data_IF_145141086252
#
_entry.id   IF_145141086252
#
_cell.length_a   1.000
_cell.length_b   1.000
_cell.length_c   1.000
_cell.angle_alpha   90.00
_cell.angle_beta   90.00
_cell.angle_gamma   90.00
#
_symmetry.space_group_name_H-M   'P 1'
#
loop_
_entity.id
_entity.type
_entity.pdbx_description
1 polymer ?
#
# COMPACT_ATOMS: atom_id res chain seq x y z
N UNK A 1 56.55 54.91 -7.36
CA UNK A 1 56.78 54.56 -6.10
C UNK A 1 55.32 54.27 -5.75
N UNK A 2 54.74 53.04 -5.18
CA UNK A 2 55.89 51.46 -5.08
C UNK A 2 54.67 50.02 -5.37
N UNK A 3 55.58 49.15 -6.22
CA UNK A 3 55.22 47.94 -6.03
C UNK A 3 54.23 47.43 -6.20
N UNK A 4 54.22 46.68 -8.01
CA UNK A 4 53.83 45.19 -8.85
C UNK A 4 54.51 44.09 -7.27
N UNK A 5 53.50 42.90 -7.93
CA UNK A 5 53.84 41.69 -7.25
C UNK A 5 53.36 41.45 -5.76
N UNK A 6 52.60 40.05 -5.45
CA UNK A 6 53.01 38.97 -5.61
C UNK A 6 51.25 37.97 -5.68
N UNK A 7 51.17 37.24 -6.37
CA UNK A 7 51.70 35.74 -6.47
C UNK A 7 50.46 34.99 -5.44
N UNK A 8 49.62 34.02 -6.59
CA UNK A 8 49.12 32.86 -6.11
C UNK A 8 48.92 32.32 -4.60
N UNK A 9 47.90 32.19 -3.78
CA UNK A 9 47.70 30.88 -3.09
C UNK A 9 46.43 31.04 -2.53
N UNK A 10 45.57 29.67 -2.49
CA UNK A 10 43.97 29.39 -1.77
C UNK A 10 43.46 29.00 -2.72
N UNK A 11 43.62 27.13 -3.30
CA UNK A 11 43.26 26.50 -2.99
C UNK A 11 41.81 25.76 -2.47
N UNK A 12 41.61 24.73 -3.79
CA UNK A 12 40.71 24.12 -3.63
C UNK A 12 39.49 24.31 -2.77
N UNK A 13 38.33 25.19 -2.92
CA UNK A 13 36.81 24.85 -2.60
C UNK A 13 36.36 23.31 -3.20
N UNK A 14 37.10 22.52 -2.05
CA UNK A 14 36.16 20.89 -2.16
C UNK A 14 34.85 20.76 -2.69
N UNK A 15 34.32 20.72 -3.91
CA UNK A 15 33.20 20.85 -3.96
C UNK A 15 32.95 19.22 -3.02
N UNK A 16 32.72 19.46 -2.52
CA UNK A 16 31.47 18.14 -1.90
C UNK A 16 30.98 18.19 -2.73
N UNK A 17 30.53 17.17 -3.40
CA UNK A 17 29.15 16.68 -4.32
C UNK A 17 28.66 16.05 -2.75
N UNK A 18 27.69 15.78 -2.56
CA UNK A 18 26.93 15.56 -2.13
C UNK A 18 26.25 14.16 -3.32
N UNK A 19 26.62 13.20 -3.14
CA UNK A 19 26.19 11.95 -4.03
C UNK A 19 25.34 11.81 -2.99
N UNK A 20 24.01 12.10 -3.84
CA UNK A 20 22.88 11.50 -3.38
C UNK A 20 22.82 10.17 -4.00
N UNK A 21 23.01 9.05 -2.65
CA UNK A 21 23.29 7.52 -3.52
C UNK A 21 22.05 7.62 -4.19
N UNK A 22 21.40 7.45 -5.70
CA UNK A 22 20.65 6.87 -5.94
C UNK A 22 20.11 5.58 -5.40
N UNK A 23 19.01 5.51 -4.70
CA UNK A 23 19.22 3.86 -4.02
C UNK A 23 18.17 3.33 -5.50
N UNK A 24 20.05 3.01 -6.18
CA UNK A 24 19.52 1.99 -7.19
C UNK A 24 18.75 0.80 -6.72
N UNK A 25 17.78 0.01 -7.26
CA UNK A 25 17.57 -1.58 -6.62
C UNK A 25 18.87 -2.46 -6.22
N UNK A 26 19.38 -2.61 -5.54
CA UNK A 26 20.47 -3.56 -5.08
C UNK A 26 20.40 -4.93 -5.39
N UNK A 27 21.53 -5.10 -6.32
CA UNK A 27 21.64 -6.62 -6.85
C UNK A 27 21.51 -7.39 -5.78
N UNK A 28 20.70 -8.64 -6.06
CA UNK A 28 20.04 -9.46 -5.13
C UNK A 28 21.40 -10.08 -4.50
N UNK A 29 21.22 -9.75 -2.87
CA UNK A 29 22.44 -10.31 -2.12
C UNK A 29 22.68 -11.52 -2.09
N UNK A 30 24.28 -11.68 -1.56
CA UNK A 30 24.63 -12.96 -1.69
C UNK A 30 23.86 -13.45 -0.05
N UNK A 31 23.43 -12.99 0.71
CA UNK A 31 22.88 -13.58 1.65
C UNK A 31 21.13 -14.00 1.28
N UNK A 32 20.87 -12.99 0.81
CA UNK A 32 19.43 -13.67 -0.01
C UNK A 32 19.67 -14.90 -0.75
N UNK A 33 20.24 -15.02 -1.72
CA UNK A 33 20.50 -16.43 -2.41
C UNK A 33 20.59 -17.42 -1.37
N UNK A 34 22.00 -17.14 -0.40
CA UNK A 34 22.21 -18.33 0.28
C UNK A 34 20.80 -18.69 1.30
N UNK A 35 20.10 -17.74 2.03
CA UNK A 35 18.48 -18.00 2.30
C UNK A 35 17.67 -18.72 1.51
N UNK A 36 17.48 -18.79 -0.09
CA UNK A 36 16.27 -19.05 -0.46
C UNK A 36 17.35 -20.40 -0.92
N UNK A 37 18.01 -20.40 -1.28
CA UNK A 37 18.97 -21.88 -1.27
C UNK A 37 18.77 -22.73 -0.32
N UNK A 38 18.81 -22.35 0.96
CA UNK A 38 18.77 -23.11 2.27
C UNK A 38 17.41 -23.51 2.35
N UNK A 39 16.46 -22.76 1.82
CA UNK A 39 15.06 -22.53 2.36
C UNK A 39 14.18 -23.50 1.37
N UNK A 40 14.56 -23.92 -0.17
CA UNK A 40 14.59 -24.76 -0.78
C UNK A 40 14.96 -25.95 -0.66
N UNK A 41 15.98 -26.36 -0.41
CA UNK A 41 17.12 -27.58 0.09
C UNK A 41 16.19 -28.81 1.68
N UNK A 42 15.76 -27.02 2.28
CA UNK A 42 14.53 -27.67 3.48
C UNK A 42 13.58 -28.58 3.22
N UNK A 43 13.16 -28.26 1.46
CA UNK A 43 12.07 -28.61 1.05
C UNK A 43 12.36 -29.72 0.13
N UNK A 44 13.51 -30.25 0.08
CA UNK A 44 13.99 -31.63 -1.08
C UNK A 44 13.88 -30.81 -2.18
N UNK A 45 14.48 -29.70 -2.49
CA UNK A 45 14.54 -28.97 -3.81
C UNK A 45 15.94 -28.78 -4.11
N UNK A 46 16.25 -29.07 -5.01
CA UNK A 46 17.91 -29.64 -5.69
C UNK A 46 18.26 -27.41 -6.19
N UNK A 47 19.73 -27.01 -5.74
CA UNK A 47 19.64 -26.12 -5.98
C UNK A 47 19.32 -25.40 -7.41
N UNK A 48 20.14 -26.88 -8.80
CA UNK A 48 19.61 -26.24 -9.62
C UNK A 48 17.98 -25.88 -10.35
N UNK A 49 16.95 -26.72 -9.38
CA UNK A 49 15.50 -26.34 -9.46
C UNK A 49 15.63 -24.80 -8.88
N UNK A 50 16.20 -24.17 -8.22
CA UNK A 50 16.12 -22.88 -7.44
C UNK A 50 17.06 -21.77 -8.61
N UNK A 51 18.27 -21.64 -8.84
CA UNK A 51 18.87 -21.19 -9.56
C UNK A 51 18.08 -20.11 -10.90
N UNK A 52 17.45 -21.10 -11.37
CA UNK A 52 16.50 -20.16 -12.57
C UNK A 52 15.72 -18.99 -11.78
N UNK A 53 14.94 -19.43 -10.70
CA UNK A 53 14.25 -18.64 -9.83
C UNK A 53 14.90 -17.16 -9.67
N UNK A 54 15.89 -17.55 -9.16
CA UNK A 54 16.81 -16.50 -8.87
C UNK A 54 17.58 -15.20 -9.76
N UNK A 55 17.94 -16.34 -10.90
CA UNK A 55 18.39 -15.84 -11.68
C UNK A 55 17.53 -14.46 -12.82
N UNK A 56 16.66 -15.18 -12.72
CA UNK A 56 15.03 -14.04 -13.17
C UNK A 56 14.62 -13.14 -11.64
N UNK A 57 14.88 -13.35 -10.65
CA UNK A 57 14.66 -12.24 -9.88
C UNK A 57 16.08 -11.05 -10.11
N UNK A 58 17.05 -11.67 -10.33
CA UNK A 58 18.64 -11.49 -10.38
C UNK A 58 18.30 -9.90 -11.67
N UNK A 59 18.15 -10.51 -12.88
CA UNK A 59 17.85 -9.59 -14.05
C UNK A 59 16.37 -8.28 -14.00
N UNK A 60 15.93 -9.01 -12.87
CA UNK A 60 14.67 -7.45 -12.77
C UNK A 60 14.94 -6.18 -11.89
N UNK A 61 16.10 -6.81 -10.99
CA UNK A 61 17.08 -6.39 -10.03
C UNK A 61 17.82 -5.22 -10.88
N UNK A 62 18.49 -5.92 -12.19
CA UNK A 62 19.42 -5.39 -13.05
C UNK A 62 19.05 -4.16 -13.96
N UNK A 63 17.42 -4.54 -13.94
CA UNK A 63 16.60 -3.62 -14.75
C UNK A 63 16.04 -2.38 -13.87
N UNK A 64 16.50 -2.05 -12.54
CA UNK A 64 16.27 -1.60 -11.86
C UNK A 64 14.63 -1.40 -11.17
N UNK A 65 14.79 -2.79 -10.89
CA UNK A 65 12.92 -3.15 -10.13
C UNK A 65 13.21 -3.39 -8.88
N UNK A 66 12.23 -3.27 -8.44
CA UNK A 66 11.84 -4.10 -7.17
C UNK A 66 12.22 -5.43 -6.93
N UNK A 67 12.80 -5.70 -6.47
CA UNK A 67 13.74 -7.28 -5.66
C UNK A 67 12.84 -7.87 -4.72
N UNK A 68 13.10 -6.84 -3.76
CA UNK A 68 12.33 -7.76 -2.15
C UNK A 68 10.54 -8.62 -2.88
N UNK A 69 9.83 -7.41 -3.36
CA UNK A 69 8.78 -8.41 -3.74
C UNK A 69 8.81 -9.55 -4.10
N UNK A 70 9.53 -9.48 -5.31
CA UNK A 70 9.57 -11.33 -5.74
C UNK A 70 9.93 -11.83 -4.96
N UNK A 71 11.14 -11.60 -4.12
CA UNK A 71 12.15 -12.30 -3.29
C UNK A 71 10.83 -13.06 -2.19
N UNK A 72 10.16 -12.14 -1.68
CA UNK A 72 9.12 -12.19 -1.04
C UNK A 72 7.99 -13.74 -0.95
N UNK A 73 7.84 -13.78 -2.52
CA UNK A 73 7.05 -14.31 -3.13
C UNK A 73 7.78 -15.92 -2.93
N UNK A 74 8.62 -15.90 -3.79
CA UNK A 74 10.06 -16.68 -3.96
C UNK A 74 9.86 -17.59 -2.56
N UNK A 75 9.99 -16.77 -1.58
CA UNK A 75 10.28 -17.71 0.15
C UNK A 75 8.91 -18.13 0.48
N UNK A 76 7.85 -17.15 0.28
CA UNK A 76 6.34 -18.15 0.78
C UNK A 76 6.09 -19.00 -0.29
N UNK A 77 6.61 -19.08 -1.25
CA UNK A 77 5.92 -20.07 -2.34
C UNK A 77 7.37 -21.20 -2.01
N UNK A 78 8.66 -21.05 -1.83
CA UNK A 78 9.46 -22.17 -1.48
C UNK A 78 8.61 -22.52 -0.19
N UNK A 79 8.47 -21.82 0.81
CA UNK A 79 8.24 -21.79 2.43
C UNK A 79 6.96 -23.30 2.72
N UNK A 80 6.01 -22.65 1.49
CA UNK A 80 4.63 -23.91 1.40
C UNK A 80 4.56 -25.41 0.39
N UNK A 81 6.42 -25.40 -0.12
CA UNK A 81 6.62 -26.63 -0.68
C UNK A 81 6.50 -26.45 -2.03
N UNK A 82 6.12 -25.19 -2.75
CA UNK A 82 4.83 -24.70 -4.02
C UNK A 82 6.05 -25.15 -4.53
N UNK A 83 6.42 -26.14 -6.03
CA UNK A 83 7.50 -26.41 -7.06
C UNK A 83 7.41 -25.22 -7.77
N UNK A 84 9.57 -24.91 -7.82
CA UNK A 84 9.71 -24.00 -8.56
C UNK A 84 9.39 -23.72 -9.57
N UNK A 85 8.74 -24.92 -10.71
CA UNK A 85 8.03 -24.68 -11.97
C UNK A 85 7.02 -23.96 -11.99
N UNK A 86 5.87 -23.80 -10.63
CA UNK A 86 4.92 -23.27 -10.65
C UNK A 86 4.78 -21.52 -9.76
N UNK A 87 5.92 -21.32 -8.81
CA UNK A 87 6.13 -20.29 -8.63
C UNK A 87 6.82 -19.36 -9.65
N UNK A 88 7.52 -19.54 -10.91
CA UNK A 88 7.75 -19.17 -12.40
C UNK A 88 7.04 -18.11 -12.61
N UNK A 89 5.93 -18.85 -13.47
CA UNK A 89 4.90 -17.85 -13.74
C UNK A 89 4.45 -16.74 -13.07
N UNK A 90 4.54 -16.94 -11.99
CA UNK A 90 3.75 -15.79 -10.65
C UNK A 90 4.99 -15.03 -10.98
N UNK A 91 6.59 -15.06 -10.43
CA UNK A 91 7.35 -14.28 -10.40
C UNK A 91 7.30 -13.65 -11.97
N UNK A 92 6.92 -13.94 -13.28
CA UNK A 92 6.92 -13.35 -14.57
C UNK A 92 5.60 -12.90 -14.60
N UNK A 93 4.60 -13.13 -13.81
CA UNK A 93 3.42 -11.78 -13.80
C UNK A 93 3.21 -10.88 -13.16
N UNK A 94 4.59 -10.87 -11.94
CA UNK A 94 4.73 -9.94 -10.88
C UNK A 94 5.90 -8.79 -11.70
N UNK A 95 7.05 -9.43 -12.59
CA UNK A 95 7.96 -8.82 -13.11
C UNK A 95 7.73 -8.19 -13.83
N UNK A 96 6.17 -8.67 -15.00
CA UNK A 96 5.96 -7.71 -16.18
C UNK A 96 5.56 -6.20 -15.24
N UNK A 97 4.47 -6.83 -14.31
CA UNK A 97 3.93 -5.66 -13.41
C UNK A 97 4.46 -4.61 -12.94
N UNK A 98 5.88 -4.62 -12.34
CA UNK A 98 6.71 -3.52 -12.31
C UNK A 98 7.16 -3.55 -13.00
N UNK A 99 7.64 -3.84 -14.46
CA UNK A 99 7.78 -3.44 -15.51
C UNK A 99 7.07 -2.60 -16.21
N UNK A 100 5.50 -2.78 -16.24
CA UNK A 100 4.91 -1.37 -16.63
C UNK A 100 4.43 -0.54 -15.89
N UNK A 101 3.91 -0.75 -14.29
CA UNK A 101 4.63 0.30 -13.59
C UNK A 101 5.57 1.56 -13.66
N UNK A 102 7.17 0.90 -13.82
CA UNK A 102 8.61 1.60 -13.97
C UNK A 102 8.15 2.28 -15.15
N UNK A 103 7.90 1.85 -16.67
CA UNK A 103 7.58 2.57 -17.78
C UNK A 103 6.55 3.78 -17.71
N UNK A 104 5.47 3.34 -17.12
CA UNK A 104 4.41 4.60 -16.82
C UNK A 104 4.75 5.60 -15.66
N UNK A 105 5.64 5.64 -14.58
CA UNK A 105 6.06 6.44 -13.95
C UNK A 105 7.35 7.18 -14.51
N UNK A 106 8.36 6.66 -15.60
CA UNK A 106 9.21 7.07 -15.94
C UNK A 106 8.86 7.86 -17.26
N UNK A 107 7.25 7.63 -18.29
CA UNK A 107 6.94 8.55 -19.10
C UNK A 107 6.04 9.96 -17.81
N UNK A 108 5.74 9.79 -16.86
CA UNK A 108 5.29 10.77 -15.98
C UNK A 108 6.49 11.25 -15.24
N UNK A 109 7.73 10.66 -15.31
CA UNK A 109 8.51 12.05 -14.73
C UNK A 109 9.24 12.21 -15.50
N UNK A 110 9.31 12.22 -17.30
CA UNK A 110 9.76 12.88 -18.79
C UNK A 110 8.25 14.13 -18.04
N UNK A 111 7.47 14.27 -18.24
CA UNK A 111 6.10 15.31 -18.07
C UNK A 111 6.54 16.04 -16.74
N UNK A 112 7.82 15.84 -16.16
CA UNK A 112 7.88 16.70 -14.79
C UNK A 112 7.31 16.48 -13.76
N UNK A 113 6.79 14.99 -13.34
CA UNK A 113 6.54 14.63 -12.06
C UNK A 113 7.51 14.33 -11.30
N UNK A 114 7.79 14.77 -9.94
CA UNK A 114 8.96 14.46 -8.76
C UNK A 114 9.12 12.95 -8.63
N UNK A 115 10.19 12.85 -9.04
CA UNK A 115 10.84 11.24 -8.38
C UNK A 115 10.78 10.66 -7.18
N UNK A 116 10.24 11.53 -6.01
CA UNK A 116 10.37 10.94 -4.62
C UNK A 116 11.01 9.46 -4.03
N UNK A 117 10.28 8.57 -3.41
CA UNK A 117 10.72 7.07 -3.57
C UNK A 117 10.54 6.24 -4.44
N UNK A 118 11.02 6.32 -5.52
CA UNK A 118 11.05 5.83 -6.35
C UNK A 118 10.49 4.01 -6.45
N UNK A 119 11.10 3.55 -5.70
CA UNK A 119 10.90 2.34 -4.82
C UNK A 119 9.45 2.23 -4.88
N UNK A 120 9.09 2.84 -3.79
CA UNK A 120 7.85 2.38 -3.45
C UNK A 120 7.06 3.02 -4.10
N UNK A 121 6.83 3.72 -5.15
CA UNK A 121 5.69 4.15 -6.10
C UNK A 121 6.40 3.33 -7.13
N UNK A 122 7.09 2.94 -7.40
CA UNK A 122 6.89 1.48 -8.71
C UNK A 122 5.85 0.18 -8.06
N UNK A 123 6.43 -0.21 -6.68
CA UNK A 123 5.42 -1.54 -6.33
C UNK A 123 3.98 -0.83 -5.77
N UNK A 124 3.80 -0.01 -5.73
CA UNK A 124 2.52 0.73 -5.17
C UNK A 124 1.95 0.94 -7.00
N UNK A 125 1.75 1.24 -7.81
CA UNK A 125 1.87 1.49 -8.83
C UNK A 125 1.55 0.12 -9.20
N UNK A 126 2.48 -1.01 -9.55
CA UNK A 126 2.02 -2.25 -10.24
C UNK A 126 1.26 -3.01 -9.41
N UNK A 127 0.75 -2.70 -7.98
CA UNK A 127 -0.18 -3.09 -7.68
C UNK A 127 -1.73 -2.79 -7.89
N UNK A 128 -2.08 -1.16 -7.68
CA UNK A 128 -2.89 -0.58 -8.94
C UNK A 128 -3.34 -1.30 -9.57
N UNK A 129 -1.85 -1.77 -11.03
CA UNK A 129 -2.61 -2.31 -12.19
C UNK A 129 -2.93 -3.68 -11.73
N UNK A 130 -2.40 -4.74 -11.22
CA UNK A 130 -2.81 -5.39 -10.78
C UNK A 130 -4.28 -5.61 -10.47
N UNK A 131 -4.46 -4.62 -9.65
CA UNK A 131 -6.29 -4.65 -8.65
C UNK A 131 -7.11 -4.22 -9.64
N UNK A 132 -6.98 -3.54 -11.06
CA UNK A 132 -7.78 -3.44 -12.53
C UNK A 132 -7.50 -1.50 -12.69
N UNK A 133 -6.51 -0.75 -12.07
CA UNK A 133 -6.09 0.30 -12.83
C UNK A 133 -5.65 0.06 -13.91
N UNK A 134 -6.28 0.70 -14.84
CA UNK A 134 -5.65 0.63 -16.37
C UNK A 134 -4.28 2.11 -17.02
N UNK A 135 -3.07 1.47 -17.21
CA UNK A 135 -2.68 2.46 -17.96
C UNK A 135 -2.98 3.64 -18.30
N UNK A 136 -4.45 3.65 -19.04
CA UNK A 136 -4.77 5.11 -19.42
C UNK A 136 -5.22 5.87 -18.55
N UNK A 137 -6.04 5.30 -17.29
CA UNK A 137 -6.55 5.83 -16.32
C UNK A 137 -5.06 6.34 -15.53
N UNK A 138 -3.98 5.86 -15.35
CA UNK A 138 -3.16 6.40 -15.09
C UNK A 138 -2.50 7.29 -15.54
N UNK A 139 -2.19 7.37 -16.99
CA UNK A 139 -2.05 8.37 -17.63
C UNK A 139 -2.93 9.78 -17.49
N UNK A 140 -4.20 9.39 -17.65
CA UNK A 140 -5.44 10.67 -17.30
C UNK A 140 -4.93 11.24 -16.19
N UNK A 141 -4.82 10.70 -15.20
CA UNK A 141 -4.14 10.92 -13.25
C UNK A 141 -2.98 11.97 -13.88
N UNK A 142 -1.81 11.25 -14.34
CA UNK A 142 -0.76 11.90 -14.52
C UNK A 142 -1.50 13.17 -15.02
N UNK A 143 -1.67 13.54 -16.10
CA UNK A 143 -2.09 14.81 -17.09
C UNK A 143 -2.78 15.95 -15.67
N UNK A 144 -4.14 14.96 -15.00
CA UNK A 144 -4.87 15.98 -14.14
C UNK A 144 -4.12 16.31 -13.43
N UNK A 145 -2.84 15.66 -12.39
CA UNK A 145 -2.03 15.75 -11.37
C UNK A 145 -1.15 17.86 -11.92
N UNK A 146 -0.86 17.38 -13.35
CA UNK A 146 -0.03 18.42 -13.97
C UNK A 146 -0.79 19.97 -13.48
N UNK A 147 -2.12 20.03 -14.16
CA UNK A 147 -2.81 21.47 -14.24
C UNK A 147 -2.83 22.02 -12.66
N UNK A 148 -2.56 21.26 -11.49
CA UNK A 148 -2.07 21.59 -9.96
C UNK A 148 -1.48 23.01 -9.86
N UNK A 149 -2.14 23.64 -8.78
CA UNK A 149 -0.55 24.57 -8.01
C UNK A 149 0.73 23.29 -7.23
N UNK A 150 -0.10 22.26 -6.93
CA UNK A 150 1.12 21.74 -6.53
C UNK A 150 1.89 20.99 -7.03
N UNK A 151 3.15 20.33 -6.68
CA UNK A 151 4.22 19.73 -7.98
C UNK A 151 3.93 18.31 -7.78
N UNK A 152 2.88 17.43 -8.10
CA UNK A 152 3.15 16.17 -7.76
C UNK A 152 3.95 15.34 -8.15
N UNK A 153 4.35 14.03 -6.59
CA UNK A 153 5.48 13.11 -7.02
C UNK A 153 4.43 11.69 -7.46
N UNK A 154 5.59 11.12 -8.21
CA UNK A 154 5.23 9.73 -8.10
C UNK A 154 4.87 8.95 -7.33
N UNK A 155 5.28 9.24 -5.91
CA UNK A 155 4.52 8.37 -5.03
C UNK A 155 2.71 8.79 -4.97
N UNK A 156 2.79 9.79 -4.87
CA UNK A 156 1.19 10.59 -5.13
C UNK A 156 0.32 10.47 -6.36
N UNK A 157 1.42 10.02 -7.23
CA UNK A 157 0.33 9.28 -8.54
C UNK A 157 0.29 8.19 -8.34
N UNK A 158 1.54 7.20 -7.60
CA UNK A 158 0.86 5.71 -7.52
C UNK A 158 -0.21 5.24 -6.48
N UNK A 159 -0.34 6.28 -5.53
CA UNK A 159 -1.50 6.19 -4.34
C UNK A 159 -2.96 6.74 -5.05
N UNK A 160 -2.77 7.79 -6.20
CA UNK A 160 -4.11 8.11 -6.54
C UNK A 160 -4.36 6.88 -7.54
N UNK A 161 -3.54 5.82 -8.00
CA UNK A 161 -3.62 5.10 -9.33
C UNK A 161 -4.17 3.73 -7.94
N UNK A 162 -3.50 3.62 -6.66
CA UNK A 162 -4.07 2.43 -6.05
C UNK A 162 -5.18 2.36 -5.59
N UNK A 163 -5.94 3.90 -5.11
CA UNK A 163 -7.03 4.65 -4.73
C UNK A 163 -7.84 4.54 -5.76
N UNK A 164 -7.59 4.65 -6.96
CA UNK A 164 -8.80 4.71 -7.97
C UNK A 164 -8.93 2.58 -8.29
N UNK A 165 -8.12 1.76 -7.92
CA UNK A 165 -8.79 0.56 -7.81
C UNK A 165 -9.54 0.38 -6.30
N UNK A 166 -9.07 1.15 -5.76
CA UNK A 166 -9.84 1.08 -4.29
C UNK A 166 -11.09 1.93 -4.34
N UNK A 167 -11.50 2.46 -5.40
CA UNK A 167 -12.46 2.91 -5.64
C UNK A 167 -13.81 2.13 -6.76
N UNK A 168 -13.18 1.19 -7.49
CA UNK A 168 -13.23 0.30 -8.15
C UNK A 168 -13.79 -0.92 -7.64
N UNK A 169 -13.29 -1.23 -6.36
CA UNK A 169 -13.79 -2.12 -5.71
C UNK A 169 -15.26 -1.98 -4.76
N UNK A 170 -15.42 -0.70 -4.58
CA UNK A 170 -16.52 -0.07 -3.96
C UNK A 170 -17.46 0.13 -5.37
N UNK A 171 -17.34 -0.07 -6.83
CA UNK A 171 -18.41 0.12 -8.12
C UNK A 171 -18.58 1.70 -8.02
N UNK A 172 -17.58 2.42 -8.20
CA UNK A 172 -17.33 3.51 -8.30
C UNK A 172 -16.81 3.53 -9.83
N UNK A 173 -17.51 4.47 -10.71
CA UNK A 173 -17.17 4.75 -12.12
C UNK A 173 -15.41 4.96 -12.10
N UNK A 174 -14.89 3.90 -12.86
CA UNK A 174 -13.58 4.74 -13.33
C UNK A 174 -13.33 6.57 -13.58
N UNK A 175 -14.38 6.63 -14.48
CA UNK A 175 -14.55 8.47 -14.84
C UNK A 175 -14.35 9.01 -13.27
N UNK A 176 -15.14 9.57 -12.85
CA UNK A 176 -15.46 10.00 -11.67
C UNK A 176 -14.63 9.67 -10.30
N UNK A 177 -14.40 8.18 -10.01
CA UNK A 177 -12.72 7.91 -9.44
C UNK A 177 -11.73 8.57 -9.57
N UNK A 178 -11.04 8.69 -10.77
CA UNK A 178 -10.22 9.48 -11.92
C UNK A 178 -10.39 10.83 -11.56
N UNK A 179 -11.38 11.21 -11.96
CA UNK A 179 -11.63 12.94 -11.60
C UNK A 179 -11.72 13.27 -9.87
N UNK A 180 -12.19 12.42 -9.27
CA UNK A 180 -11.98 12.77 -7.79
C UNK A 180 -10.27 13.04 -7.56
N UNK A 181 -9.86 11.58 -7.32
CA UNK A 181 -8.54 11.59 -7.08
C UNK A 181 -7.52 12.23 -7.95
N UNK A 182 -7.34 13.15 -8.81
CA UNK A 182 -7.04 13.58 -9.74
C UNK A 182 -7.11 15.29 -9.05
N UNK A 183 -8.60 15.29 -8.46
CA UNK A 183 -8.75 16.81 -8.26
C UNK A 183 -8.24 16.75 -6.43
N UNK A 184 -7.78 15.71 -5.92
CA UNK A 184 -6.76 15.17 -4.39
C UNK A 184 -5.37 15.92 -4.75
N UNK A 185 -5.39 15.23 -5.99
CA UNK A 185 -3.28 15.35 -6.37
C UNK A 185 -3.31 16.76 -6.43
N UNK A 186 -3.96 17.52 -7.60
CA UNK A 186 -3.93 19.03 -7.69
C UNK A 186 -4.12 19.92 -6.42
N UNK A 187 -4.97 19.29 -5.62
CA UNK A 187 -4.91 19.84 -3.91
C UNK A 187 -3.88 19.74 -3.16
N UNK A 188 -2.81 18.93 -3.69
CA UNK A 188 -1.99 18.75 -2.45
C UNK A 188 -1.87 17.80 -1.63
N UNK A 189 -2.92 16.82 -2.19
CA UNK A 189 -3.56 15.53 -0.88
C UNK A 189 -1.81 14.38 -0.84
N UNK A 190 -2.02 14.03 0.31
CA UNK A 190 -0.46 13.53 0.12
C UNK A 190 -1.04 11.90 0.22
N UNK A 191 -0.35 11.10 -0.05
CA UNK A 191 -0.46 9.57 -0.18
C UNK A 191 -1.22 8.94 0.76
N UNK A 192 -1.11 9.31 1.79
CA UNK A 192 -2.48 8.74 3.04
C UNK A 192 -3.28 9.41 2.77
N UNK A 193 -3.42 10.36 2.44
CA UNK A 193 -4.95 11.07 2.62
C UNK A 193 -5.66 10.73 1.14
N UNK A 194 -5.02 10.78 -0.16
CA UNK A 194 -5.53 9.71 -1.53
C UNK A 194 -6.08 9.06 -0.86
N UNK A 195 -5.64 7.66 -0.20
CA UNK A 195 -5.84 6.38 0.09
C UNK A 195 -6.90 6.24 1.46
N UNK A 196 -7.25 7.48 2.49
CA UNK A 196 -8.35 7.24 3.04
C UNK A 196 -9.26 8.14 2.59
N UNK A 197 -9.15 9.07 1.51
CA UNK A 197 -10.57 9.28 0.77
C UNK A 197 -10.82 8.09 -0.10
N UNK A 198 -10.09 7.36 -0.89
CA UNK A 198 -10.75 6.42 -1.46
C UNK A 198 -11.09 5.46 -0.85
N UNK A 199 -10.27 4.76 0.43
CA UNK A 199 -11.23 3.87 1.35
C UNK A 199 -12.66 4.47 1.86
N UNK A 200 -12.53 5.46 1.95
CA UNK A 200 -13.72 6.10 2.68
C UNK A 200 -15.47 6.20 1.20
N UNK A 201 -15.05 6.56 0.49
CA UNK A 201 -15.37 6.51 -0.96
C UNK A 201 -16.16 5.19 -1.41
N UNK A 202 -14.93 4.17 -1.25
CA UNK A 202 -15.13 2.35 -1.39
C UNK A 202 -16.55 2.63 -0.61
N UNK A 203 -16.39 2.51 1.05
CA UNK A 203 -17.32 2.05 2.15
C UNK A 203 -18.69 2.62 1.11
N UNK A 204 -18.78 4.24 0.91
CA UNK A 204 -19.71 4.74 0.43
C UNK A 204 -20.22 4.51 -0.69
N UNK A 205 -20.02 3.27 -1.27
CA UNK A 205 -20.30 2.61 -2.70
C UNK A 205 -21.33 3.08 -3.17
N UNK A 206 -22.22 2.49 -2.32
CA UNK A 206 -24.13 1.74 -2.44
C UNK A 206 -24.33 3.66 -2.42
N UNK A 207 -24.34 4.04 -1.55
CA UNK A 207 -24.98 5.68 -1.65
C UNK A 207 -24.45 6.44 -2.68
N UNK A 208 -23.44 6.11 -3.25
CA UNK A 208 -23.15 7.08 -4.55
C UNK A 208 -23.74 6.51 -5.66
N UNK A 209 -24.36 4.54 -5.69
CA UNK A 209 -25.16 4.41 -6.59
C UNK A 209 -25.87 4.33 -6.71
N UNK A 210 -26.97 4.59 -5.32
CA UNK A 210 -28.37 5.04 -5.03
C UNK A 210 -28.52 6.40 -5.49
N UNK A 211 -27.51 7.36 -5.63
CA UNK A 211 -27.44 8.56 -5.69
C UNK A 211 -28.04 9.39 -4.04
N UNK A 212 -28.09 8.53 -3.35
CA UNK A 212 -28.05 9.24 -1.92
C UNK A 212 -26.62 9.70 -1.51
N UNK A 213 -25.60 10.20 -2.39
CA UNK A 213 -23.88 10.70 -2.23
C UNK A 213 -23.65 11.43 -3.54
N UNK A 214 -23.58 12.40 -3.69
CA UNK A 214 -22.85 13.09 -5.19
C UNK A 214 -21.14 13.48 -5.03
N UNK A 215 -20.45 12.48 -5.51
CA UNK A 215 -19.40 12.82 -6.38
C UNK A 215 -19.00 13.95 -7.14
N UNK A 216 -20.01 14.38 -7.71
CA UNK A 216 -19.51 15.80 -8.58
C UNK A 216 -19.27 17.23 -7.02
N UNK A 217 -20.41 16.62 -5.53
CA UNK A 217 -20.24 17.87 -4.49
C UNK A 217 -19.33 17.04 -4.08
N UNK A 218 -18.43 15.98 -3.36
CA UNK A 218 -17.55 15.59 -2.88
C UNK A 218 -16.36 16.15 -3.44
N UNK A 219 -15.87 15.86 -5.08
CA UNK A 219 -14.97 16.75 -5.94
C UNK A 219 -14.85 17.81 -5.47
N UNK A 220 -16.20 18.67 -5.21
CA UNK A 220 -16.38 20.37 -5.74
C UNK A 220 -16.16 20.38 -3.97
N UNK A 221 -15.51 20.03 -2.90
CA UNK A 221 -15.19 19.93 -1.03
C UNK A 221 -13.89 20.03 -1.77
N UNK A 222 -13.38 18.85 -2.39
CA UNK A 222 -11.97 18.73 -2.40
C UNK A 222 -11.36 19.75 -3.30
N UNK A 223 -11.77 20.00 -4.27
CA UNK A 223 -11.16 21.04 -5.41
C UNK A 223 -10.69 22.60 -4.65
N UNK A 224 -12.23 22.89 -3.50
CA UNK A 224 -11.66 23.96 -2.25
C UNK A 224 -11.12 23.45 -1.16
N UNK A 225 -9.93 22.70 -1.33
CA UNK A 225 -9.11 21.89 -0.34
C UNK A 225 -9.76 21.30 1.27
N UNK A 226 -10.52 21.12 1.07
CA UNK A 226 -11.12 20.34 2.54
C UNK A 226 -11.26 18.86 2.40
N UNK A 227 -9.75 18.44 3.34
CA UNK A 227 -9.26 16.79 3.42
C UNK A 227 -10.28 16.41 3.99
N UNK A 228 -10.01 14.99 3.49
CA UNK A 228 -10.34 13.87 3.81
C UNK A 228 -11.47 13.50 5.38
N UNK A 229 -10.47 13.97 6.65
CA UNK A 229 -11.51 13.94 7.62
C UNK A 229 -12.21 14.81 8.04
N UNK A 230 -12.48 15.71 7.16
CA UNK A 230 -13.41 16.66 6.99
C UNK A 230 -14.62 16.33 6.62
N UNK A 231 -14.36 15.98 5.13
CA UNK A 231 -15.38 15.63 4.23
C UNK A 231 -16.92 14.58 4.45
N UNK A 232 -16.37 14.14 5.10
CA UNK A 232 -17.34 12.80 6.05
C UNK A 232 -17.81 12.95 7.39
N UNK A 233 -17.32 14.00 7.94
CA UNK A 233 -17.71 14.12 9.57
C UNK A 233 -19.31 14.72 10.04
N UNK A 234 -19.75 15.38 8.77
CA UNK A 234 -21.36 15.78 9.09
C UNK A 234 -21.80 14.48 9.13
N UNK A 235 -21.82 13.29 8.62
CA UNK A 235 -22.76 12.34 8.35
C UNK A 235 -22.95 11.68 9.85
N UNK A 236 -21.99 11.82 10.68
CA UNK A 236 -21.65 11.10 11.89
C UNK A 236 -22.47 11.69 12.86
N UNK A 237 -22.92 13.06 12.65
CA UNK A 237 -22.99 14.25 13.94
C UNK A 237 -24.60 13.89 14.03
N UNK A 238 -25.41 12.76 13.58
CA UNK A 238 -26.96 12.53 13.55
C UNK A 238 -27.34 11.35 14.24
N UNK A 239 -26.55 10.41 14.72
CA UNK A 239 -26.53 9.31 15.29
C UNK A 239 -26.07 9.10 16.51
N UNK A 240 -26.15 9.75 17.22
CA UNK A 240 -25.73 10.11 18.79
C UNK A 240 -27.32 10.93 19.82
N UNK A 241 -28.27 10.38 19.45
CA UNK A 241 -28.55 9.34 20.94
C UNK A 241 -29.11 10.13 21.48
N UNK A 242 -30.54 10.80 21.74
CA UNK A 242 -31.15 10.94 22.35
C UNK A 242 -30.93 9.90 23.54
N UNK A 243 -30.11 9.65 24.36
CA UNK A 243 -30.31 8.58 25.44
C UNK A 243 -30.39 9.41 26.51
N UNK A 244 -31.78 10.00 27.28
CA UNK A 244 -31.95 9.78 28.66
C UNK A 244 -31.19 9.56 29.45
N UNK A 245 -29.88 10.67 29.74
CA UNK A 245 -30.07 10.92 31.17
C UNK A 245 -30.89 11.46 31.89
N UNK A 246 -32.09 11.29 31.95
CA UNK A 246 -32.59 11.41 33.46
C UNK A 246 -32.62 10.02 34.09
N UNK A 247 -32.60 10.36 35.55
CA UNK A 247 -31.84 9.59 36.41
C UNK A 247 -31.03 8.75 37.01
N UNK A 248 -30.01 9.64 37.74
CA UNK A 248 -29.55 8.82 38.87
C UNK A 248 -28.66 9.29 39.91
N UNK A 249 -29.63 10.52 40.73
CA UNK A 249 -29.19 11.16 41.96
C UNK A 249 -28.45 10.53 42.42
N UNK A 250 -27.15 10.83 43.70
CA UNK A 250 -27.20 11.03 45.02
C UNK A 250 -26.19 9.48 45.13
N UNK A 251 -25.28 10.47 46.08
CA UNK A 251 -24.26 10.29 47.32
C UNK A 251 -22.81 10.88 47.21
N UNK A 252 -23.44 12.28 48.22
CA UNK A 252 -22.34 12.43 49.26
C UNK A 252 -21.66 12.43 50.14
N UNK A 253 -20.68 11.96 50.26
CA UNK A 253 -19.54 11.51 51.19
C UNK A 253 -18.23 12.06 50.93
N UNK A 254 -17.67 12.97 51.26
CA UNK A 254 -16.86 13.69 52.57
C UNK A 254 -15.17 12.26 53.14
N UNK A 255 -14.93 12.90 53.52
CA UNK A 255 -13.62 12.99 54.64
C UNK A 255 -12.22 12.64 53.62
N UNK A 256 -11.24 13.36 53.32
CA UNK A 256 -10.32 13.85 54.74
C UNK A 256 -9.04 12.12 54.00
N UNK A 257 -7.62 12.82 54.33
CA UNK A 257 -7.06 13.43 54.36
C UNK A 257 -5.72 12.56 54.81
N UNK A 258 -4.59 13.95 54.37
CA UNK A 258 -3.21 13.59 54.60
C UNK A 258 -2.20 13.34 53.73
N UNK A 259 -1.45 13.84 53.63
CA UNK A 259 0.18 13.39 53.73
C UNK A 259 0.98 12.43 52.94
N UNK A 260 1.42 12.55 51.77
CA UNK A 260 3.08 12.28 52.66
C UNK A 260 3.91 12.69 51.46
N UNK A 261 4.66 13.77 51.60
CA UNK A 261 6.28 13.72 50.78
C UNK A 261 6.79 12.78 50.95
N UNK A 262 7.34 12.39 50.14
CA UNK A 262 8.47 11.64 50.04
C UNK A 262 9.35 11.74 48.90
N UNK A 263 10.41 12.19 48.27
CA UNK A 263 11.36 12.08 48.42
C UNK A 263 12.07 10.92 48.30
N UNK A 264 12.47 10.69 47.03
CA UNK A 264 13.51 9.84 46.66
C UNK A 264 13.95 9.38 45.33
N UNK A 265 15.39 9.82 45.50
CA UNK A 265 16.01 9.90 43.88
C UNK A 265 16.93 8.52 44.03
N UNK A 266 17.09 8.32 42.96
CA UNK A 266 18.30 7.34 42.50
C UNK A 266 17.77 5.68 42.51
N UNK A 267 17.61 5.05 40.89
CA UNK A 267 18.02 3.69 41.00
C UNK A 267 18.65 3.60 39.52
N UNK A 268 19.77 4.14 38.87
CA UNK A 268 20.95 3.19 37.97
C UNK A 268 20.22 1.27 37.85
N UNK A 269 20.30 1.32 36.46
CA UNK A 269 21.08 -0.20 36.38
C UNK A 269 20.55 -0.95 37.09
N UNK A 270 19.68 -2.25 35.86
CA UNK A 270 20.01 -3.34 36.39
C UNK A 270 19.51 -3.67 34.29
N UNK A 271 21.19 -4.75 34.24
CA UNK A 271 21.02 -5.98 32.79
C UNK A 271 20.84 -6.80 33.78
N UNK A 272 20.71 -8.05 32.89
CA UNK A 272 20.47 -9.01 32.85
C UNK A 272 19.51 -9.96 33.25
N UNK A 273 18.97 -10.66 31.93
CA UNK A 273 18.45 -12.00 32.24
C UNK A 273 17.92 -12.64 31.03
N UNK A 274 19.13 -13.56 29.96
CA UNK A 274 18.93 -14.49 30.35
C UNK A 274 17.80 -15.11 29.73
N UNK A 275 17.82 -16.19 28.97
CA UNK A 275 17.44 -17.90 28.20
C UNK A 275 16.22 -17.98 28.79
N UNK A 276 15.51 -18.17 27.98
CA UNK A 276 14.34 -19.22 27.64
C UNK A 276 14.24 -20.07 26.27
N UNK A 277 15.41 -20.90 26.91
CA UNK A 277 15.38 -22.46 26.01
C UNK A 277 14.70 -23.54 26.41
N UNK A 278 14.24 -24.37 25.56
CA UNK A 278 13.59 -25.39 25.77
C UNK A 278 12.06 -25.58 25.93
N UNK A 279 10.87 -25.73 24.99
CA UNK A 279 9.76 -26.22 24.50
C UNK A 279 10.08 -27.67 23.99
N UNK A 280 10.55 -28.66 24.52
CA UNK A 280 10.46 -30.02 23.66
C UNK A 280 9.16 -30.80 23.91
N UNK A 281 8.51 -30.79 22.64
CA UNK A 281 7.91 -32.40 22.50
C UNK A 281 6.24 -32.19 22.76
N UNK A 282 5.45 -31.82 21.95
CA UNK A 282 4.11 -32.54 22.09
C UNK A 282 4.21 -33.63 20.37
N UNK A 283 3.59 -35.00 20.66
CA UNK A 283 3.53 -36.00 19.65
C UNK A 283 2.37 -36.39 19.46
N UNK A 284 1.41 -36.05 18.05
CA UNK A 284 0.82 -36.95 17.54
C UNK A 284 -0.88 -36.86 17.94
N UNK A 285 -1.74 -36.58 16.89
CA UNK A 285 -3.10 -37.17 16.87
C UNK A 285 -2.97 -37.66 15.46
N UNK A 286 -3.06 -38.50 15.25
CA UNK A 286 -3.23 -39.56 13.41
C UNK A 286 -4.89 -39.05 13.27
N UNK A 287 -4.90 -38.68 11.94
CA UNK A 287 -6.49 -39.29 11.40
C UNK A 287 -7.89 -38.68 11.24
N UNK A 288 -7.61 -37.91 10.32
CA UNK A 288 -9.49 -37.62 10.14
C UNK A 288 -9.25 -37.94 8.13
N UNK A 289 -9.76 -39.01 8.45
CA UNK A 289 -10.08 -39.67 6.63
C UNK A 289 -11.18 -38.17 5.99
N UNK A 290 -10.45 -38.46 4.68
CA UNK A 290 -10.81 -37.96 3.32
C UNK A 290 -12.94 -37.91 3.79
N UNK A 291 -13.24 -36.51 2.92
CA UNK A 291 -14.28 -36.46 2.88
C UNK A 291 -14.11 -36.49 1.39
N UNK A 292 -14.77 -37.37 0.13
CA UNK A 292 -14.85 -36.88 -1.26
C UNK A 292 -15.99 -35.84 -1.45
N UNK A 293 -15.88 -35.20 -2.28
CA UNK A 293 -16.22 -34.79 -3.48
C UNK A 293 -17.88 -34.67 -3.44
N UNK A 294 -18.64 -33.33 -3.64
CA UNK A 294 -19.90 -32.80 -4.46
C UNK A 294 -19.16 -32.44 -5.51
N UNK A 295 -19.42 -33.19 -6.77
CA UNK A 295 -19.88 -32.64 -7.94
C UNK A 295 -21.59 -32.28 -7.43
N UNK A 296 -22.03 -31.98 -8.81
CA UNK A 296 -23.69 -31.74 -9.39
C UNK A 296 -24.32 -31.02 -8.72
N UNK A 297 -24.47 -29.75 -8.91
CA UNK A 297 -26.08 -28.87 -8.91
C UNK A 297 -26.00 -28.27 -10.44
N UNK A 298 -26.00 -28.98 -11.50
CA UNK A 298 -26.51 -28.24 -13.05
C UNK A 298 -28.09 -28.53 -12.99
N UNK A 299 -28.58 -27.74 -13.72
CA UNK A 299 -29.97 -27.83 -13.75
C UNK A 299 -30.92 -26.93 -12.88
N UNK A 300 -31.34 -26.03 -12.77
CA UNK A 300 -32.56 -24.99 -12.43
C UNK A 300 -33.11 -24.70 -13.81
N UNK A 301 -34.10 -25.38 -14.11
CA UNK A 301 -35.20 -24.75 -15.14
C UNK A 301 -35.31 -23.63 -15.04
N UNK A 302 -35.84 -22.68 -16.63
CA UNK A 302 -36.51 -21.63 -16.25
C UNK A 302 -38.11 -21.84 -16.20
N UNK A 303 -38.19 -20.92 -15.25
CA UNK A 303 -39.43 -20.52 -14.90
C UNK A 303 -40.57 -19.33 -16.24
N UNK A 304 -40.75 -19.83 -17.40
CA UNK A 304 -41.77 -19.10 -18.26
C UNK A 304 -42.97 -18.83 -17.74
N UNK A 305 -43.54 -17.76 -17.57
CA UNK A 305 -45.46 -17.71 -18.35
C UNK A 305 -45.82 -17.77 -16.59
N UNK A 306 -46.14 -16.24 -16.23
CA UNK A 306 -47.66 -15.39 -16.38
C UNK A 306 -48.21 -14.41 -16.71
N UNK A 307 -49.43 -14.41 -17.03
CA UNK A 307 -50.08 -13.45 -18.09
C UNK A 307 -50.68 -12.75 -17.16
N UNK A 308 -50.50 -11.39 -17.60
CA UNK A 308 -51.80 -10.50 -17.98
C UNK A 308 -52.65 -10.10 -16.98
N UNK A 309 -53.04 -8.57 -16.52
CA UNK A 309 -54.35 -8.03 -16.06
C UNK A 309 -53.75 -6.41 -16.17
N UNK A 310 -53.58 -5.56 -16.91
CA UNK A 310 -54.89 -5.34 -16.99
C UNK A 310 -55.59 -4.54 -16.23
N UNK A 311 -55.99 -3.42 -15.69
CA UNK A 311 -57.15 -2.31 -15.48
C UNK A 311 -56.95 -1.14 -15.78
N UNK A 312 -57.72 -0.47 -16.25
CA UNK A 312 -58.00 1.21 -16.40
C UNK A 312 -58.35 2.68 -15.28
#
# INVERSE_FOLDING_TARGET
MRKRIVIEMGVLSLMVALTTASVWAEPLSVQDREAITRLGSAQGRSENEITPLLDHVSKAGERGLPTESLLNKMREGLAKGVEPKRIDPVLRQMTSRLESAHEVLEEAKSRGLSEGNRQRAIETMAEALSRGTTVDEVRELSRLSQEGRHKATQEELAAGAKGLAVMKEGRIPSKDGTALVGEGIKQGYRSSELMDLSREVKRRGSDFEDGRASLQTLRDKVSKGERSDRLFRDDHSDSGGDRDRRDRGDRGGKGSRDDSDRDRSDRQEQSGSRDRSERIDRPDKVDRVERPERQDSRDRPERSDHSGRGRD
#
